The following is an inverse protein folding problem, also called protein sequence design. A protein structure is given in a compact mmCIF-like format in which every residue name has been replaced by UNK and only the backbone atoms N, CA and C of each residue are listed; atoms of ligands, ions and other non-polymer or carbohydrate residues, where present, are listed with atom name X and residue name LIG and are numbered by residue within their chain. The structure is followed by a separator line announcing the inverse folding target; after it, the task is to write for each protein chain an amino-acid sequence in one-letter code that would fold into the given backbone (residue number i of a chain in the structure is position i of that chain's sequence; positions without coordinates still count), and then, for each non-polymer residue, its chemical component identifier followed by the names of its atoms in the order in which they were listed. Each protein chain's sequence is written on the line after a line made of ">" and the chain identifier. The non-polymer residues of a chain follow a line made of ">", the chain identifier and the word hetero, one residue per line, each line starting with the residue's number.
data_IF_366288670075
#
_entry.id   IF_366288670075
#
_cell.length_a   1.000
_cell.length_b   1.000
_cell.length_c   1.000
_cell.angle_alpha   90.00
_cell.angle_beta   90.00
_cell.angle_gamma   90.00
#
_symmetry.space_group_name_H-M   'P 1'
#
loop_
_entity.id
_entity.type
_entity.pdbx_description
1 polymer ?
#
# COMPACT_ATOMS: atom_id res chain seq x y z
N UNK A 1 12.79 39.60 16.15
CA UNK A 1 13.03 38.85 14.44
C UNK A 1 12.81 37.81 14.88
N UNK A 2 11.60 36.56 14.85
CA UNK A 2 11.20 35.70 15.49
C UNK A 2 11.65 33.99 14.93
N UNK A 3 12.50 33.68 14.99
CA UNK A 3 12.27 32.25 14.49
C UNK A 3 11.51 31.18 14.93
N UNK A 4 11.16 31.28 13.25
CA UNK A 4 9.07 30.30 12.80
C UNK A 4 9.68 28.90 12.67
N UNK A 5 10.51 27.68 13.82
CA UNK A 5 10.68 26.53 13.64
C UNK A 5 8.91 25.59 12.81
N UNK A 6 9.71 25.66 11.89
CA UNK A 6 8.42 24.57 10.61
C UNK A 6 9.00 23.07 11.58
N UNK A 7 7.84 22.67 12.48
CA UNK A 7 7.29 21.13 12.47
C UNK A 7 7.33 20.36 11.43
N UNK A 8 8.32 19.74 11.04
CA UNK A 8 7.85 18.56 9.68
C UNK A 8 7.25 17.98 10.58
N UNK A 9 5.82 17.13 10.39
CA UNK A 9 5.14 16.27 10.62
C UNK A 9 5.61 14.65 10.40
N UNK A 10 5.79 13.95 11.77
CA UNK A 10 6.33 12.67 12.12
C UNK A 10 5.77 11.90 11.07
N UNK A 11 6.46 10.72 10.43
CA UNK A 11 5.17 10.07 9.21
C UNK A 11 5.00 8.92 10.51
N UNK A 12 3.39 8.70 10.28
CA UNK A 12 2.49 7.67 11.09
C UNK A 12 3.07 6.39 11.38
N UNK A 13 3.14 6.13 12.64
CA UNK A 13 3.66 4.98 12.82
C UNK A 13 3.22 3.42 12.32
N UNK A 14 3.39 2.61 11.46
CA UNK A 14 2.68 1.44 10.70
C UNK A 14 1.65 0.65 11.95
N UNK A 15 0.69 1.40 11.95
CA UNK A 15 -0.74 0.20 12.95
C UNK A 15 -0.44 -0.94 12.79
N UNK A 16 0.27 -1.97 13.63
CA UNK A 16 0.31 -2.78 13.96
C UNK A 16 -1.04 -3.01 14.57
N UNK A 17 -2.25 -2.79 13.99
CA UNK A 17 -3.95 -3.13 14.24
C UNK A 17 -3.78 -4.64 14.37
N UNK A 18 -3.65 -5.17 16.26
CA UNK A 18 -4.17 -6.79 16.49
C UNK A 18 -5.66 -6.20 16.12
N UNK A 19 -6.28 -6.99 15.27
CA UNK A 19 -7.58 -6.72 14.38
C UNK A 19 -8.49 -7.17 15.63
N UNK A 20 -9.78 -6.10 16.34
CA UNK A 20 -10.72 -6.40 17.24
C UNK A 20 -11.39 -7.19 16.91
N UNK A 21 -11.88 -8.03 17.40
CA UNK A 21 -12.68 -9.43 17.01
C UNK A 21 -14.20 -8.83 16.48
N UNK A 22 -13.89 -9.25 14.64
CA UNK A 22 -15.11 -8.54 14.15
C UNK A 22 -14.88 -7.64 12.98
N UNK A 23 -13.85 -6.75 13.35
CA UNK A 23 -13.26 -5.81 12.14
C UNK A 23 -12.24 -6.86 10.81
N UNK A 24 -12.99 -6.75 9.61
CA UNK A 24 -11.95 -7.30 8.63
C UNK A 24 -10.57 -6.80 8.52
N UNK A 25 -9.81 -7.48 8.33
CA UNK A 25 -8.18 -7.06 8.30
C UNK A 25 -7.81 -7.69 6.74
N UNK A 26 -6.87 -7.56 6.15
CA UNK A 26 -6.57 -7.98 5.46
C UNK A 26 -5.23 -8.84 5.57
N UNK A 27 -5.34 -10.26 4.97
CA UNK A 27 -4.51 -11.58 5.23
C UNK A 27 -2.67 -10.45 5.05
N UNK A 28 -1.87 -10.96 5.73
CA UNK A 28 -0.62 -10.35 5.56
C UNK A 28 0.13 -11.25 4.16
N UNK A 29 0.54 -10.44 3.36
CA UNK A 29 1.42 -10.98 2.32
C UNK A 29 3.04 -11.02 2.57
N UNK A 30 3.62 -12.60 2.54
CA UNK A 30 4.70 -12.66 2.30
C UNK A 30 5.31 -13.74 0.85
N UNK A 31 4.82 -14.10 0.49
CA UNK A 31 5.37 -14.24 -0.99
C UNK A 31 4.68 -13.41 -1.82
N UNK A 32 5.35 -13.75 -3.28
CA UNK A 32 4.84 -13.23 -4.61
C UNK A 32 3.20 -13.95 -4.73
N UNK A 33 2.70 -14.69 -4.66
CA UNK A 33 1.81 -15.77 -5.11
C UNK A 33 0.58 -14.73 -4.36
N UNK A 34 0.82 -14.44 -2.33
CA UNK A 34 -0.35 -13.64 -2.37
C UNK A 34 -0.40 -12.04 -2.31
N UNK A 35 0.22 -11.41 -3.38
CA UNK A 35 -0.20 -10.36 -4.02
C UNK A 35 -1.15 -10.45 -4.98
N UNK A 36 -1.26 -11.74 -5.60
CA UNK A 36 -2.44 -11.97 -6.76
C UNK A 36 -1.78 -11.15 -8.20
N UNK A 37 -0.59 -10.59 -8.18
CA UNK A 37 -0.01 -10.38 -9.10
C UNK A 37 1.03 -11.20 -9.63
N UNK A 38 1.23 -11.00 -10.74
CA UNK A 38 2.39 -11.91 -11.89
C UNK A 38 3.74 -11.36 -11.81
N UNK A 39 4.71 -12.46 -11.41
CA UNK A 39 6.46 -11.54 -11.06
C UNK A 39 6.53 -10.80 -12.08
N UNK A 40 6.48 -11.50 -13.46
CA UNK A 40 7.11 -10.27 -14.46
C UNK A 40 6.23 -8.83 -14.94
N UNK A 41 5.45 -8.93 -14.20
CA UNK A 41 4.33 -7.68 -13.95
C UNK A 41 4.98 -6.94 -13.18
N UNK A 42 5.14 -7.52 -11.67
CA UNK A 42 6.03 -6.87 -10.75
C UNK A 42 7.67 -6.43 -10.98
N UNK A 43 8.04 -6.95 -12.12
CA UNK A 43 9.42 -6.74 -12.02
C UNK A 43 9.32 -5.70 -13.38
N UNK A 44 8.11 -5.74 -14.11
CA UNK A 44 8.02 -4.43 -14.85
C UNK A 44 8.05 -3.12 -14.40
N UNK A 45 6.72 -3.53 -13.34
CA UNK A 45 6.56 -2.31 -12.20
C UNK A 45 8.19 -1.74 -11.54
N UNK A 46 9.13 -2.59 -10.83
CA UNK A 46 9.93 -2.71 -10.34
C UNK A 46 11.15 -1.51 -11.51
N UNK A 47 11.24 -2.15 -12.33
CA UNK A 47 11.79 -1.42 -13.34
C UNK A 47 11.03 -0.02 -13.48
N UNK A 48 10.36 0.28 -13.98
CA UNK A 48 9.58 1.35 -13.76
C UNK A 48 9.80 2.40 -12.95
N UNK A 49 9.99 1.97 -11.48
CA UNK A 49 9.98 2.92 -10.35
C UNK A 49 11.87 3.07 -10.66
N UNK A 50 12.61 2.33 -10.48
CA UNK A 50 14.30 2.75 -10.80
C UNK A 50 14.35 3.19 -11.64
N UNK A 51 13.55 3.51 -13.01
CA UNK A 51 13.91 4.04 -14.02
C UNK A 51 13.59 5.86 -13.73
N UNK A 52 12.73 6.07 -13.10
CA UNK A 52 12.33 7.66 -12.12
C UNK A 52 13.18 8.23 -11.63
N UNK A 53 13.53 7.21 -10.48
CA UNK A 53 14.64 7.37 -9.60
C UNK A 53 15.91 7.30 -9.85
N UNK A 54 16.58 6.37 -10.65
CA UNK A 54 17.65 6.31 -11.08
C UNK A 54 18.66 5.33 -10.03
N UNK A 55 18.94 5.99 -8.84
CA UNK A 55 19.50 4.71 -7.85
C UNK A 55 19.14 4.67 -6.48
N UNK A 56 18.29 3.59 -6.19
CA UNK A 56 17.87 3.05 -4.96
C UNK A 56 18.12 1.85 -4.23
N UNK A 57 17.94 2.22 -2.99
CA UNK A 57 18.38 1.04 -2.01
C UNK A 57 17.39 -0.12 -2.28
N UNK A 58 17.14 -1.39 -2.18
CA UNK A 58 16.12 -2.48 -1.64
C UNK A 58 14.77 -2.17 -1.02
N UNK A 59 15.71 -1.31 0.01
CA UNK A 59 14.11 -1.35 0.73
C UNK A 59 13.52 0.13 0.47
N UNK A 60 14.25 1.06 -0.62
CA UNK A 60 13.50 2.39 -1.11
C UNK A 60 12.30 1.58 -2.26
N UNK A 61 13.04 0.11 -3.07
CA UNK A 61 12.20 -0.12 -4.09
C UNK A 61 10.87 -0.75 -3.35
N UNK A 62 11.08 -1.45 -2.50
CA UNK A 62 10.28 -2.11 -1.34
C UNK A 62 9.50 -0.63 -0.91
N UNK A 63 9.57 -0.21 -0.26
CA UNK A 63 8.43 0.84 0.00
C UNK A 63 7.86 1.85 -0.85
N UNK A 64 8.55 2.38 -2.27
CA UNK A 64 7.78 2.43 -3.49
C UNK A 64 6.64 1.91 -3.57
N UNK A 65 7.12 0.08 -3.75
CA UNK A 65 5.86 -1.13 -4.21
C UNK A 65 5.08 -1.62 -3.22
N UNK A 66 5.46 -0.61 -2.08
CA UNK A 66 4.56 -0.61 -0.79
C UNK A 66 4.31 -2.51 -0.25
N UNK A 67 5.38 -3.29 -0.89
CA UNK A 67 5.57 -4.72 -0.14
C UNK A 67 6.51 -4.72 0.18
N UNK A 68 6.63 -5.76 1.14
CA UNK A 68 7.88 -6.95 2.35
C UNK A 68 8.89 -7.09 1.09
N UNK A 69 9.83 -6.28 1.80
CA UNK A 69 11.59 -6.78 0.89
C UNK A 69 11.14 -8.43 0.96
N UNK A 70 11.33 -8.78 2.44
CA UNK A 70 11.70 -10.33 2.17
C UNK A 70 10.80 -11.22 1.75
N UNK A 71 10.81 -12.12 1.14
CA UNK A 71 10.05 -13.29 0.32
C UNK A 71 9.26 -12.65 -1.18
N UNK A 72 9.46 -11.09 -0.77
CA UNK A 72 9.01 -10.75 -2.38
C UNK A 72 9.70 -9.52 -3.14
N UNK A 73 10.43 -8.51 -2.80
CA UNK A 73 10.99 -7.79 -3.66
C UNK A 73 12.27 -8.23 -3.48
N UNK A 74 12.81 -8.73 -2.81
CA UNK A 74 14.56 -9.87 -3.02
C UNK A 74 14.15 -10.58 -3.93
N UNK A 75 13.38 -11.50 -4.38
CA UNK A 75 13.13 -12.67 -5.45
C UNK A 75 12.93 -11.19 -6.72
N UNK A 76 12.10 -10.64 -6.56
CA UNK A 76 11.61 -9.27 -7.89
C UNK A 76 12.95 -9.06 -8.79
N UNK A 77 13.98 -8.17 -7.07
CA UNK A 77 15.51 -7.73 -7.82
C UNK A 77 16.50 -8.91 -8.00
N UNK A 78 16.27 -9.85 -7.28
CA UNK A 78 17.33 -10.82 -8.48
C UNK A 78 16.59 -11.64 -9.73
N UNK A 79 15.68 -11.52 -9.62
CA UNK A 79 15.04 -11.94 -10.93
C UNK A 79 16.19 -10.91 -12.24
N UNK A 80 15.57 -9.44 -11.65
CA UNK A 80 16.12 -8.37 -12.62
C UNK A 80 17.56 -8.64 -12.53
N UNK A 81 18.54 -8.80 -11.51
CA UNK A 81 20.00 -8.97 -11.39
C UNK A 81 20.23 -10.02 -12.66
N UNK A 82 19.86 -11.00 -12.22
CA UNK A 82 19.74 -12.43 -13.00
C UNK A 82 19.69 -11.96 -14.86
N UNK A 83 18.79 -11.67 -14.47
CA UNK A 83 18.40 -10.83 -16.24
C UNK A 83 19.67 -9.68 -16.85
N UNK A 84 20.24 -9.07 -16.18
CA UNK A 84 21.25 -7.69 -16.03
C UNK A 84 20.34 -6.64 -16.44
N UNK A 85 18.99 -6.62 -15.94
CA UNK A 85 18.49 -5.24 -16.00
C UNK A 85 18.47 -4.15 -14.89
N UNK A 86 18.89 -4.81 -13.99
CA UNK A 86 20.12 -3.95 -12.62
C UNK A 86 20.98 -4.22 -12.13
N UNK A 87 21.85 -3.82 -11.71
CA UNK A 87 22.99 -4.06 -11.01
C UNK A 87 23.00 -3.26 -10.00
N UNK A 88 24.58 -3.96 -8.99
CA UNK A 88 24.52 -3.22 -7.03
C UNK A 88 25.88 -2.27 -7.78
N UNK A 89 25.53 -1.02 -7.44
CA UNK A 89 26.84 0.21 -7.20
C UNK A 89 27.55 -0.24 -6.31
N UNK A 90 26.91 -0.45 -4.96
CA UNK A 90 27.26 -0.39 -3.57
C UNK A 90 26.63 -1.25 -2.59
N UNK A 91 27.29 -2.25 -2.04
CA UNK A 91 26.84 -3.06 -1.47
C UNK A 91 27.50 -2.28 0.20
N UNK A 92 26.59 -1.90 1.20
CA UNK A 92 27.14 -1.35 2.72
C UNK A 92 27.55 -2.94 3.52
N UNK A 93 28.31 -3.22 3.78
CA UNK A 93 29.17 -4.66 4.24
C UNK A 93 28.26 -4.73 5.92
N UNK A 94 27.83 -6.23 5.64
CA UNK A 94 26.96 -6.61 6.66
C UNK A 94 25.46 -5.99 6.65
N UNK A 95 24.96 -5.20 5.94
CA UNK A 95 23.22 -4.96 6.22
C UNK A 95 22.62 -5.60 5.23
N UNK A 96 23.15 -6.90 4.39
CA UNK A 96 22.18 -7.35 3.87
C UNK A 96 22.00 -7.22 2.31
N UNK A 97 20.65 -7.65 1.14
CA UNK A 97 20.86 -7.03 -0.10
C UNK A 97 19.58 -5.70 0.39
N UNK A 98 18.75 -6.09 1.14
CA UNK A 98 17.88 -4.48 1.35
C UNK A 98 18.79 -2.91 1.13
N UNK A 99 20.01 -3.17 1.50
CA UNK A 99 20.61 -1.83 1.98
C UNK A 99 21.58 -1.82 0.78
N UNK A 100 21.53 -2.51 -0.39
CA UNK A 100 22.38 -2.04 -1.39
C UNK A 100 21.83 -1.58 -2.38
N UNK A 101 22.70 -0.58 -3.03
CA UNK A 101 22.32 0.58 -3.55
C UNK A 101 22.23 -0.47 -4.99
N UNK A 102 21.01 -0.06 -5.87
CA UNK A 102 20.71 -0.55 -6.98
C UNK A 102 20.61 0.63 -8.28
N UNK A 103 21.13 0.40 -9.69
CA UNK A 103 21.04 1.14 -10.42
C UNK A 103 20.18 0.70 -11.35
N UNK A 104 19.73 1.19 -12.44
CA UNK A 104 19.25 0.74 -13.80
C UNK A 104 20.41 0.50 -14.57
N UNK A 105 20.68 -0.43 -15.62
CA UNK A 105 21.45 -0.72 -17.20
C UNK A 105 20.73 -0.49 -18.10
N UNK A 106 21.21 -0.28 -19.31
CA UNK A 106 21.10 -0.17 -20.66
C UNK A 106 19.89 -1.00 -20.86
N UNK A 107 20.18 -2.36 -20.65
CA UNK A 107 18.98 -3.19 -21.34
C UNK A 107 17.61 -3.17 -20.26
N UNK A 108 17.99 -2.83 -19.13
CA UNK A 108 16.61 -2.39 -18.31
C UNK A 108 16.02 -1.25 -18.63
N UNK A 109 16.81 0.15 -19.09
CA UNK A 109 16.49 1.79 -19.34
C UNK A 109 15.04 0.94 -20.97
N UNK A 110 15.75 0.07 -21.65
CA UNK A 110 14.66 -0.07 -22.54
C UNK A 110 13.74 -0.86 -22.56
N UNK A 111 13.94 -2.14 -21.91
CA UNK A 111 12.74 -2.90 -21.32
C UNK A 111 11.46 -1.93 -20.09
N UNK A 112 11.94 -1.03 -19.50
CA UNK A 112 11.19 0.00 -18.79
C UNK A 112 10.85 0.80 -19.98
N UNK A 113 10.97 1.33 -20.32
CA UNK A 113 10.56 1.86 -21.78
C UNK A 113 9.54 1.59 -22.42
N UNK A 114 9.81 0.29 -23.14
CA UNK A 114 8.42 -0.83 -23.35
C UNK A 114 7.09 -1.15 -22.35
N UNK A 115 7.53 -1.52 -21.54
CA UNK A 115 6.41 -1.52 -20.45
C UNK A 115 5.34 0.16 -19.92
N UNK A 116 6.54 1.07 -19.97
CA UNK A 116 5.77 2.24 -20.22
C UNK A 116 4.62 2.87 -21.06
N UNK A 117 5.39 2.73 -22.13
CA UNK A 117 4.35 2.33 -23.49
C UNK A 117 3.32 1.55 -23.32
N UNK A 118 3.33 0.32 -22.57
CA UNK A 118 1.90 -0.05 -22.53
C UNK A 118 1.13 0.18 -21.38
N UNK A 119 1.93 0.80 -20.53
CA UNK A 119 1.06 1.18 -19.17
C UNK A 119 2.27 1.93 -18.28
N UNK A 120 1.54 3.69 -17.81
CA UNK A 120 2.30 4.64 -17.48
C UNK A 120 2.39 4.64 -16.30
N UNK A 121 1.73 3.98 -15.31
CA UNK A 121 1.92 3.70 -14.29
C UNK A 121 3.24 3.02 -13.66
N UNK A 122 3.30 3.90 -12.50
CA UNK A 122 4.43 3.59 -11.98
C UNK A 122 4.79 4.26 -10.12
N UNK A 123 3.77 3.34 -9.81
CA UNK A 123 2.96 3.60 -8.39
C UNK A 123 3.04 2.67 -7.14
N UNK A 124 2.31 2.44 -5.99
CA UNK A 124 2.53 1.23 -5.45
C UNK A 124 2.11 -0.07 -6.06
N UNK A 125 2.29 -1.33 -5.46
CA UNK A 125 1.69 -2.10 -6.38
C UNK A 125 0.35 -2.74 -6.13
N UNK A 126 -1.00 -2.63 -6.77
CA UNK A 126 -2.28 -2.84 -7.30
C UNK A 126 -2.46 -4.03 -6.83
N UNK A 127 -3.88 -4.03 -5.76
CA UNK A 127 -4.44 -5.53 -5.40
C UNK A 127 -5.72 -6.00 -6.77
N UNK A 128 -5.43 -6.78 -7.16
CA UNK A 128 -6.34 -7.15 -8.34
C UNK A 128 -8.13 -6.94 -7.41
N UNK A 129 -8.92 -7.09 -8.76
CA UNK A 129 -10.43 -5.99 -8.43
C UNK A 129 -11.18 -7.32 -7.72
N UNK A 130 -10.60 -8.21 -7.60
CA UNK A 130 -11.83 -9.11 -7.01
C UNK A 130 -11.55 -8.96 -5.33
N UNK A 131 -10.24 -9.59 -5.22
CA UNK A 131 -9.34 -8.96 -3.88
C UNK A 131 -10.18 -7.89 -3.41
N UNK A 132 -10.54 -6.99 -3.81
CA UNK A 132 -10.65 -5.56 -4.02
C UNK A 132 -12.66 -5.39 -3.29
N UNK A 133 -13.12 -5.92 -4.04
CA UNK A 133 -14.56 -6.32 -3.93
C UNK A 133 -14.92 -6.90 -2.46
N UNK A 134 -13.79 -8.25 -2.71
CA UNK A 134 -14.26 -9.22 -1.78
C UNK A 134 -14.23 -8.55 -0.25
N UNK A 135 -12.55 -7.43 -0.05
CA UNK A 135 -12.29 -7.13 1.03
C UNK A 135 -13.91 -5.75 1.28
N UNK A 136 -14.67 -5.39 0.03
CA UNK A 136 -15.45 -4.43 0.84
C UNK A 136 -16.54 -5.30 1.20
N UNK A 137 -17.11 -6.02 0.41
CA UNK A 137 -18.06 -7.40 0.63
C UNK A 137 -17.66 -7.83 2.32
N UNK A 138 -16.76 -8.21 2.72
CA UNK A 138 -16.61 -8.25 3.85
C UNK A 138 -16.27 -7.20 5.11
N UNK A 139 -16.30 -5.63 4.59
CA UNK A 139 -15.86 -4.58 5.55
C UNK A 139 -17.68 -4.12 5.67
N UNK A 140 -18.61 -4.37 4.69
CA UNK A 140 -19.58 -4.07 4.50
C UNK A 140 -20.42 -4.72 5.79
N UNK A 141 -20.68 -4.00 6.31
CA UNK A 141 -21.54 -4.32 8.21
C UNK A 141 -22.71 -4.25 7.53
N UNK A 142 -23.61 -5.51 7.46
CA UNK A 142 -24.71 -5.87 7.86
C UNK A 142 -25.37 -4.63 8.13
N UNK A 143 -26.38 -4.03 7.42
CA UNK A 143 -27.49 -3.07 7.34
C UNK A 143 -27.03 -2.59 9.17
N UNK A 144 -26.74 -2.17 9.90
CA UNK A 144 -27.40 -1.50 11.38
C UNK A 144 -28.85 -1.52 11.38
N UNK A 145 -29.45 -2.29 12.25
CA UNK A 145 -31.03 -1.92 11.72
C UNK A 145 -31.30 -0.86 12.88
N UNK A 146 -31.25 0.03 12.95
CA UNK A 146 -31.75 1.01 13.65
C UNK A 146 -32.48 1.58 13.76
N UNK A 147 -33.05 1.00 14.94
CA UNK A 147 -34.25 0.90 15.43
C UNK A 147 -34.31 2.49 16.39
N UNK A 148 -35.31 2.74 16.48
CA UNK A 148 -36.03 4.06 17.32
C UNK A 148 -35.28 4.17 19.01
N UNK A 149 -35.48 3.24 19.43
CA UNK A 149 -34.86 3.06 20.85
C UNK A 149 -32.98 2.88 20.49
N UNK A 150 -32.55 2.63 19.79
CA UNK A 150 -31.28 2.47 19.55
C UNK A 150 -30.69 4.24 19.40
N UNK A 151 -31.26 4.25 18.61
CA UNK A 151 -31.17 6.02 17.85
C UNK A 151 -31.33 6.63 19.19
N UNK A 152 -32.68 7.37 20.53
CA UNK A 152 -32.86 7.72 21.46
C UNK A 152 -31.71 7.09 22.57
N UNK A 153 -31.19 6.11 23.02
CA UNK A 153 -30.18 5.56 23.49
C UNK A 153 -28.86 6.06 23.28
N UNK A 154 -28.56 6.26 22.23
CA UNK A 154 -27.12 6.99 21.69
C UNK A 154 -27.02 8.51 21.46
N UNK A 155 -28.17 9.04 21.44
CA UNK A 155 -28.86 10.66 21.11
C UNK A 155 -28.98 11.33 22.20
N UNK A 156 -29.13 10.59 23.27
CA UNK A 156 -29.88 11.12 24.37
C UNK A 156 -28.77 11.75 25.46
N UNK A 157 -27.74 11.90 25.21
CA UNK A 157 -26.67 12.84 25.50
C UNK A 157 -26.19 14.19 25.18
N UNK A 158 -27.37 13.97 23.86
CA UNK A 158 -27.14 15.03 22.42
C UNK A 158 -28.25 16.16 22.90
N UNK A 159 -28.53 17.54 23.34
CA UNK A 159 -29.70 17.62 23.57
C UNK A 159 -30.43 18.82 22.23
N UNK A 160 -30.84 17.74 21.24
CA UNK A 160 -31.60 17.89 20.13
C UNK A 160 -33.02 18.51 20.61
N UNK A 161 -33.70 19.17 19.50
CA UNK A 161 -35.20 19.53 19.64
C UNK A 161 -35.85 18.33 18.97
N UNK A 162 -37.23 17.72 20.03
CA UNK A 162 -37.58 16.36 18.95
C UNK A 162 -37.69 16.37 17.51
N UNK A 163 -38.30 17.86 17.16
CA UNK A 163 -38.04 18.20 15.25
C UNK A 163 -37.36 17.67 14.88
N UNK A 164 -35.99 17.78 15.46
CA UNK A 164 -34.66 17.51 14.59
C UNK A 164 -34.38 15.85 14.74
N UNK A 165 -35.09 15.19 15.41
CA UNK A 165 -35.51 13.59 15.96
C UNK A 165 -35.89 13.38 14.71
N UNK A 166 -37.24 13.87 14.60
CA UNK A 166 -38.25 12.70 13.55
C UNK A 166 -37.80 12.85 11.92
N UNK A 167 -37.12 13.92 11.89
CA UNK A 167 -36.29 14.31 10.48
C UNK A 167 -34.90 13.49 10.07
N UNK A 168 -34.33 12.94 11.16
CA UNK A 168 -33.28 11.72 10.55
C UNK A 168 -33.73 10.77 11.23
N UNK A 169 -34.99 9.74 11.71
CA UNK A 169 -35.62 8.31 11.27
C UNK A 169 -35.44 8.23 9.73
N UNK A 170 -35.74 8.85 9.48
CA UNK A 170 -36.05 7.94 7.73
C UNK A 170 -35.22 8.02 6.99
N UNK A 171 -33.59 9.10 7.44
CA UNK A 171 -32.38 9.21 6.54
C UNK A 171 -31.67 7.65 6.96
N UNK A 172 -31.92 7.31 8.30
CA UNK A 172 -31.14 6.69 8.85
C UNK A 172 -31.47 4.51 8.52
N UNK A 173 -32.47 4.35 8.02
CA UNK A 173 -32.97 3.69 7.79
C UNK A 173 -33.13 2.88 6.14
#
# INVERSE_FOLDING_TARGET
>A
MSDSSVTIPVARPARTTNPLPGVFSPPPVNKVEDTGLGLLWLQDLALKIIYFQGYLTGLKIAEALTLPFAGIVDQILEGLKRDKMIEVRSSQMGLGESAYLYAITGAGIIRAREALDRCQYAGPAPVPLEVYNDSIRHQSRDRVQVNSRNMHQVLGDLTFGESTFQKLGPAVN
#
